data_IF_436906730167
#
_entry.id   IF_436906730167
#
_cell.length_a   1.000
_cell.length_b   1.000
_cell.length_c   1.000
_cell.angle_alpha   90.00
_cell.angle_beta   90.00
_cell.angle_gamma   90.00
#
_symmetry.space_group_name_H-M   'P 1'
#
loop_
_entity.id
_entity.type
_entity.pdbx_description
1 polymer ?
#
# COMPACT_ATOMS: atom_id res chain seq x y z
N UNK A 1 3.61 -13.05 4.68
CA UNK A 1 5.08 -13.10 4.13
C UNK A 1 5.67 -14.41 3.91
N UNK A 2 6.23 -14.47 2.65
CA UNK A 2 7.02 -15.64 2.24
C UNK A 2 8.30 -15.41 2.93
N UNK A 3 8.61 -16.48 3.61
CA UNK A 3 9.74 -16.78 4.08
C UNK A 3 11.06 -17.01 3.03
N UNK A 4 12.42 -16.13 3.18
CA UNK A 4 13.42 -16.16 2.37
C UNK A 4 13.43 -15.32 1.26
N UNK A 5 12.99 -14.15 0.69
CA UNK A 5 12.57 -13.69 0.05
C UNK A 5 13.39 -12.32 0.26
N UNK A 6 14.72 -11.89 -0.15
CA UNK A 6 15.44 -10.55 0.15
C UNK A 6 14.62 -9.53 -0.03
N UNK A 7 14.69 -8.37 0.79
CA UNK A 7 14.00 -7.06 0.80
C UNK A 7 14.53 -6.33 -0.28
N UNK A 8 15.53 -6.05 -0.62
CA UNK A 8 15.91 -5.76 -1.81
C UNK A 8 15.81 -6.19 -3.21
N UNK A 9 15.58 -7.80 -3.27
CA UNK A 9 15.07 -8.13 -4.48
C UNK A 9 13.21 -7.59 -4.74
N UNK A 10 12.61 -7.87 -3.59
CA UNK A 10 11.42 -6.91 -3.47
C UNK A 10 11.24 -5.63 -4.10
N UNK A 11 12.14 -5.07 -3.65
CA UNK A 11 12.31 -3.50 -4.03
C UNK A 11 12.38 -3.15 -5.47
N UNK A 12 13.14 -3.86 -5.59
CA UNK A 12 13.93 -4.22 -7.49
C UNK A 12 12.63 -4.16 -8.21
N UNK A 13 12.13 -5.56 -7.58
CA UNK A 13 10.81 -5.60 -9.08
C UNK A 13 9.56 -4.89 -8.90
N UNK A 14 9.27 -4.67 -7.64
CA UNK A 14 8.03 -3.29 -7.59
C UNK A 14 8.05 -2.43 -8.46
N UNK A 15 9.66 -1.83 -8.38
CA UNK A 15 10.33 -0.87 -8.75
C UNK A 15 10.02 -1.14 -10.68
N UNK A 16 10.33 -2.18 -11.02
CA UNK A 16 10.32 -2.91 -12.42
C UNK A 16 8.78 -3.11 -12.86
N UNK A 17 8.09 -3.61 -11.82
CA UNK A 17 6.29 -3.69 -12.33
C UNK A 17 5.57 -1.90 -12.27
N UNK A 18 6.61 -0.98 -11.98
CA UNK A 18 6.42 0.24 -12.61
C UNK A 18 5.29 0.77 -11.15
N UNK A 19 5.57 -0.03 -9.86
CA UNK A 19 4.79 0.54 -8.96
C UNK A 19 6.08 1.29 -8.04
N UNK A 20 5.49 2.76 -7.60
CA UNK A 20 6.20 3.90 -6.93
C UNK A 20 5.28 3.82 -5.50
N UNK A 21 6.09 3.49 -4.55
CA UNK A 21 5.46 3.74 -3.31
C UNK A 21 6.03 4.50 -2.41
N UNK A 22 5.16 5.42 -2.17
CA UNK A 22 5.14 6.85 -1.34
C UNK A 22 4.60 6.62 -0.10
N UNK A 23 5.10 6.55 1.00
CA UNK A 23 4.72 6.79 2.39
C UNK A 23 3.88 7.75 3.04
N UNK A 24 2.96 7.63 3.55
CA UNK A 24 1.65 8.73 3.90
C UNK A 24 1.44 8.28 5.13
N UNK A 25 2.43 9.90 5.71
CA UNK A 25 2.49 9.81 7.17
C UNK A 25 1.53 10.44 7.85
N UNK A 26 0.89 10.42 9.04
CA UNK A 26 -0.49 10.84 9.63
C UNK A 26 -1.80 10.47 9.58
N UNK A 27 -1.33 9.64 8.27
CA UNK A 27 -3.13 9.53 7.66
C UNK A 27 -4.25 9.41 8.55
N UNK A 28 -5.06 10.10 9.13
CA UNK A 28 -6.20 9.91 9.66
C UNK A 28 -8.12 9.07 9.31
N UNK A 29 -7.81 9.14 7.96
CA UNK A 29 -8.82 8.28 7.27
C UNK A 29 -8.69 7.98 5.96
N UNK A 30 -8.50 6.76 5.29
CA UNK A 30 -8.92 6.56 4.15
C UNK A 30 -10.34 6.41 3.87
N UNK A 31 -11.21 6.56 2.62
CA UNK A 31 -12.39 6.45 2.11
C UNK A 31 -12.29 6.30 0.75
N UNK A 32 -12.79 4.68 0.54
CA UNK A 32 -12.68 4.41 -0.99
C UNK A 32 -14.51 4.45 -1.29
N UNK A 33 -14.67 5.24 -2.49
CA UNK A 33 -16.11 5.14 -2.62
C UNK A 33 -16.14 4.12 -3.99
N UNK A 34 -16.95 3.08 -4.37
CA UNK A 34 -17.34 2.47 -4.88
C UNK A 34 -18.71 2.33 -5.53
N UNK A 35 -19.37 2.14 -6.71
CA UNK A 35 -20.59 1.88 -7.07
C UNK A 35 -21.40 0.89 -6.13
N UNK A 36 -20.97 0.09 -5.36
CA UNK A 36 -21.47 -0.59 -3.89
C UNK A 36 -21.44 0.20 -2.80
N UNK A 37 -20.56 0.82 -2.57
CA UNK A 37 -20.91 1.49 -1.33
C UNK A 37 -19.89 2.55 -0.80
N UNK A 38 -19.61 3.11 0.24
CA UNK A 38 -18.22 3.89 0.72
C UNK A 38 -17.46 2.79 1.87
N UNK A 39 -16.39 2.65 1.51
CA UNK A 39 -15.08 1.62 2.28
C UNK A 39 -13.97 2.62 3.33
N UNK A 40 -14.66 2.79 4.84
CA UNK A 40 -13.93 3.82 5.56
C UNK A 40 -12.85 2.86 6.64
N UNK A 41 -11.62 3.42 6.56
CA UNK A 41 -10.38 2.89 7.13
C UNK A 41 -10.04 4.03 8.37
N UNK A 42 -9.65 4.15 9.34
CA UNK A 42 -9.46 4.45 10.75
C UNK A 42 -7.88 4.51 10.84
N UNK A 43 -7.21 5.38 11.24
CA UNK A 43 -5.88 4.93 11.32
C UNK A 43 -4.70 4.23 10.33
N UNK A 44 -5.22 3.99 9.42
CA UNK A 44 -4.44 3.87 8.36
C UNK A 44 -2.63 3.58 8.10
N UNK A 45 -2.24 2.74 8.08
CA UNK A 45 -0.93 2.93 7.42
C UNK A 45 -0.50 2.34 6.22
N UNK A 46 -0.16 3.72 4.98
CA UNK A 46 -0.17 3.91 3.69
C UNK A 46 1.16 4.09 3.17
#
# INVERSE_FOLDING_TARGET
MIPGMNPRKMKQMMKQLGMDVRPIDDVQEIVITTQAGKYIFDQAEV
#
